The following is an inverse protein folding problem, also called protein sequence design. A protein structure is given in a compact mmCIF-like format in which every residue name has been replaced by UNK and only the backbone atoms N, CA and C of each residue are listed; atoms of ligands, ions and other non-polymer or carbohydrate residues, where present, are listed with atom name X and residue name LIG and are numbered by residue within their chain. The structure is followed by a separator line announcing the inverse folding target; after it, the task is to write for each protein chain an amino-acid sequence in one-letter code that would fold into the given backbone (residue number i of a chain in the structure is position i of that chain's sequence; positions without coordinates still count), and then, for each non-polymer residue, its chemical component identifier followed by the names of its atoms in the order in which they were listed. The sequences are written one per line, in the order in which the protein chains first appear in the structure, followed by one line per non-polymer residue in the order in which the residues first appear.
data_IF_923202867086
#
_entry.id   IF_923202867086
#
_cell.length_a   1.000
_cell.length_b   1.000
_cell.length_c   1.000
_cell.angle_alpha   90.00
_cell.angle_beta   90.00
_cell.angle_gamma   90.00
#
_symmetry.space_group_name_H-M   'P 1'
#
loop_
_entity.id
_entity.type
_entity.pdbx_description
1 polymer ?
#
# COMPACT_ATOMS: atom_id res chain seq x y z
N UNK A 1 -42.16 1.94 52.32
CA UNK A 1 -41.30 0.81 52.10
C UNK A 1 -40.06 1.62 50.96
N UNK A 2 -39.31 2.17 50.53
CA UNK A 2 -38.59 2.38 49.24
C UNK A 2 -37.85 0.78 49.07
N UNK A 3 -37.86 0.14 47.72
CA UNK A 3 -37.39 -0.69 47.11
C UNK A 3 -36.22 -0.46 46.49
N UNK A 4 -35.13 -0.45 47.21
CA UNK A 4 -34.01 -0.08 46.24
C UNK A 4 -33.77 -0.78 44.87
N UNK A 5 -33.11 0.13 43.69
CA UNK A 5 -33.06 -0.60 42.47
C UNK A 5 -32.19 -1.72 42.48
N UNK A 6 -32.67 -2.60 42.29
CA UNK A 6 -31.23 -3.48 41.75
C UNK A 6 -30.80 -3.18 40.56
N UNK A 7 -29.68 -2.50 40.77
CA UNK A 7 -28.51 -2.18 40.11
C UNK A 7 -28.03 -3.38 39.00
N UNK A 8 -28.30 -3.67 38.08
CA UNK A 8 -27.80 -4.44 37.01
C UNK A 8 -26.52 -4.45 36.98
N UNK A 9 -25.37 -4.81 37.22
CA UNK A 9 -23.89 -4.86 37.23
C UNK A 9 -23.54 -4.76 35.89
N UNK A 10 -24.27 -5.09 35.15
CA UNK A 10 -24.10 -5.18 32.86
C UNK A 10 -24.34 -4.08 32.83
N UNK A 11 -25.05 -3.68 33.57
CA UNK A 11 -25.42 -1.64 33.08
C UNK A 11 -24.18 -0.68 32.18
N UNK A 12 -23.44 -0.56 33.87
CA UNK A 12 -22.61 -0.45 33.82
C UNK A 12 -20.61 -0.46 33.48
N UNK A 13 -21.05 -1.59 33.83
CA UNK A 13 -19.96 -2.60 32.37
C UNK A 13 -20.04 -2.49 31.08
N UNK A 14 -21.38 -2.50 30.44
CA UNK A 14 -21.54 -2.51 29.32
C UNK A 14 -20.84 -1.00 28.40
N UNK A 15 -21.52 -0.05 29.55
CA UNK A 15 -21.21 1.81 29.50
C UNK A 15 -19.61 1.27 29.29
N UNK A 16 -18.75 0.94 30.43
CA UNK A 16 -17.50 1.76 30.39
C UNK A 16 -17.07 0.49 29.16
N UNK A 17 -17.25 -0.49 28.75
CA UNK A 17 -17.10 -0.55 27.53
C UNK A 17 -16.87 -0.58 25.94
N UNK A 18 -18.47 0.08 26.44
CA UNK A 18 -18.68 1.45 25.25
C UNK A 18 -18.00 2.40 25.07
N UNK A 19 -17.80 3.10 26.15
CA UNK A 19 -16.48 4.09 26.20
C UNK A 19 -15.15 3.58 25.81
N UNK A 20 -14.86 2.80 26.57
CA UNK A 20 -13.19 2.55 26.08
C UNK A 20 -12.71 1.88 24.85
N UNK A 21 -14.09 1.20 23.99
CA UNK A 21 -14.26 1.19 22.97
C UNK A 21 -14.20 2.32 21.80
N UNK A 22 -15.03 3.28 22.43
CA UNK A 22 -15.23 4.97 21.94
C UNK A 22 -13.75 5.29 21.59
N UNK A 23 -12.86 5.67 22.94
CA UNK A 23 -11.90 6.46 23.24
C UNK A 23 -10.64 5.71 22.27
N UNK A 24 -10.91 4.22 22.42
CA UNK A 24 -9.68 3.06 21.57
C UNK A 24 -10.01 4.06 20.38
N UNK A 25 -11.43 3.91 19.86
CA UNK A 25 -11.55 4.27 18.27
C UNK A 25 -10.82 5.81 18.47
N UNK A 26 -11.79 6.75 18.83
CA UNK A 26 -11.21 8.09 18.58
C UNK A 26 -9.86 8.74 18.02
N UNK A 27 -8.94 7.99 19.58
CA UNK A 27 -7.60 8.00 19.36
C UNK A 27 -6.69 7.46 18.20
N UNK A 28 -7.51 6.18 17.54
CA UNK A 28 -6.96 5.88 16.31
C UNK A 28 -7.62 6.46 15.21
N UNK A 29 -8.48 7.37 15.08
CA UNK A 29 -9.70 7.60 13.74
C UNK A 29 -8.58 9.06 13.67
N UNK A 30 -8.11 9.58 14.73
CA UNK A 30 -7.38 10.93 15.14
C UNK A 30 -6.02 10.83 14.67
N UNK A 31 -5.25 9.57 15.13
CA UNK A 31 -3.79 9.51 14.68
C UNK A 31 -3.40 8.75 13.32
N UNK A 32 -5.01 8.40 12.48
CA UNK A 32 -4.74 8.06 11.19
C UNK A 32 -5.01 8.88 10.38
N UNK A 33 -6.12 9.51 10.84
CA UNK A 33 -6.49 10.72 9.76
C UNK A 33 -7.76 9.79 9.00
N UNK A 34 -8.27 8.52 9.63
CA UNK A 34 -9.11 7.44 8.70
C UNK A 34 -10.37 7.08 10.36
N UNK A 35 -11.36 7.67 9.90
CA UNK A 35 -12.44 6.91 10.98
C UNK A 35 -12.91 5.77 10.49
N UNK A 36 -12.73 5.27 9.50
CA UNK A 36 -12.68 3.91 9.43
C UNK A 36 -11.66 2.68 9.07
N UNK A 37 -10.77 2.75 10.10
CA UNK A 37 -9.05 2.29 9.85
C UNK A 37 -9.05 0.78 10.31
N UNK A 38 -9.91 0.86 11.12
CA UNK A 38 -10.59 -0.91 11.55
C UNK A 38 -10.92 -2.10 10.45
N UNK A 39 -11.91 -1.23 9.04
CA UNK A 39 -12.49 -1.97 7.72
C UNK A 39 -10.85 -2.07 7.07
N UNK A 40 -10.64 -3.20 6.31
CA UNK A 40 -9.70 -3.85 5.39
C UNK A 40 -10.22 -3.06 3.97
N UNK A 41 -11.22 -1.50 3.75
CA UNK A 41 -11.02 -1.17 2.94
C UNK A 41 -10.17 -0.44 2.33
N UNK A 42 -9.29 -0.16 1.42
CA UNK A 42 -8.75 0.17 0.62
C UNK A 42 -9.57 1.49 -0.41
N UNK A 43 -8.63 2.69 -0.96
CA UNK A 43 -9.42 3.05 -1.69
C UNK A 43 -8.43 2.98 -2.96
N UNK A 44 -9.69 2.53 -4.07
CA UNK A 44 -9.17 2.52 -5.83
C UNK A 44 -8.05 3.29 -6.17
N UNK A 45 -6.92 3.25 -6.17
CA UNK A 45 -6.19 4.45 -6.90
C UNK A 45 -6.19 4.86 -8.14
N UNK A 46 -5.99 5.12 -9.15
CA UNK A 46 -5.56 5.19 -10.59
C UNK A 46 -4.55 5.77 -10.97
N UNK A 47 -3.37 5.43 -11.59
CA UNK A 47 -2.01 6.22 -11.09
C UNK A 47 -1.94 6.75 -13.07
N UNK A 48 -1.83 8.00 -12.85
CA UNK A 48 -1.62 8.90 -13.39
C UNK A 48 -0.62 8.58 -14.71
N UNK A 49 0.30 7.72 -14.16
CA UNK A 49 1.58 7.12 -15.39
C UNK A 49 1.81 6.10 -14.65
N UNK A 50 2.47 4.55 -15.53
CA UNK A 50 2.68 3.82 -14.78
C UNK A 50 4.46 3.56 -15.36
N UNK A 51 5.03 3.65 -15.23
CA UNK A 51 6.65 3.25 -15.98
C UNK A 51 7.09 2.21 -15.36
N UNK A 52 7.19 1.12 -16.46
CA UNK A 52 8.00 -0.27 -16.84
C UNK A 52 9.96 0.02 -16.82
N UNK A 53 10.40 -0.15 -16.22
CA UNK A 53 11.80 -0.15 -16.61
C UNK A 53 11.98 -2.20 -16.34
N UNK A 54 12.97 -2.01 -17.82
CA UNK A 54 13.20 -3.38 -18.10
C UNK A 54 14.37 -3.54 -18.78
N UNK A 55 15.48 -4.05 -18.02
CA UNK A 55 16.94 -4.38 -18.72
C UNK A 55 17.22 -3.16 -19.26
N UNK A 56 17.30 -2.11 -18.86
CA UNK A 56 17.79 -0.68 -19.65
C UNK A 56 16.61 0.10 -20.44
N UNK A 57 15.97 -0.96 -20.79
CA UNK A 57 14.57 0.01 -21.59
C UNK A 57 13.88 0.29 -20.60
N UNK A 58 12.48 1.83 -20.72
CA UNK A 58 11.64 2.41 -20.03
C UNK A 58 10.59 2.58 -20.96
N UNK A 59 9.27 2.10 -20.41
CA UNK A 59 8.20 2.41 -21.22
C UNK A 59 7.47 2.61 -20.35
N UNK A 60 6.93 3.54 -20.83
CA UNK A 60 5.85 5.43 -20.05
C UNK A 60 4.33 4.72 -20.32
N UNK A 61 3.60 3.96 -19.59
CA UNK A 61 2.44 3.84 -20.02
C UNK A 61 1.18 4.62 -19.28
N UNK A 62 0.36 5.49 -19.95
CA UNK A 62 -1.16 6.24 -19.37
C UNK A 62 -2.17 5.51 -19.76
N UNK A 63 -3.44 6.25 -19.26
CA UNK A 63 -4.00 6.05 -19.47
C UNK A 63 -5.15 5.88 -20.92
N UNK A 64 -5.91 4.72 -21.58
CA UNK A 64 -5.91 4.81 -22.56
C UNK A 64 -4.95 4.12 -23.49
N UNK A 65 -3.71 4.08 -23.05
CA UNK A 65 -2.83 3.32 -23.62
C UNK A 65 -2.50 1.72 -23.53
N UNK A 66 -2.39 0.73 -24.59
CA UNK A 66 -2.37 -0.87 -24.32
C UNK A 66 -1.52 -1.24 -22.99
N UNK A 67 -2.41 -2.11 -22.38
CA UNK A 67 -1.75 -2.63 -21.12
C UNK A 67 -1.93 -1.75 -19.55
N UNK A 68 -2.16 -0.16 -19.97
CA UNK A 68 -2.69 0.03 -18.72
C UNK A 68 -3.72 -0.32 -17.40
N UNK A 69 -4.78 -0.52 -18.71
CA UNK A 69 -5.75 -0.86 -17.37
C UNK A 69 -5.19 -2.84 -16.86
N UNK A 70 -5.09 -3.48 -17.19
CA UNK A 70 -4.37 -4.97 -17.07
C UNK A 70 -3.36 -4.06 -15.16
N UNK A 71 -2.45 -3.26 -15.78
CA UNK A 71 -1.53 -3.34 -14.62
C UNK A 71 -2.31 -2.38 -13.83
N UNK A 72 -3.14 -1.74 -14.09
CA UNK A 72 -3.70 -0.84 -13.28
C UNK A 72 -4.52 -1.21 -12.16
N UNK A 73 -5.18 -2.51 -12.99
CA UNK A 73 -6.02 -3.66 -11.55
C UNK A 73 -5.19 -4.16 -11.37
N UNK A 74 -3.85 -4.83 -11.31
CA UNK A 74 -3.41 -5.61 -10.79
C UNK A 74 -2.91 -4.93 -9.69
N UNK A 75 -2.24 -3.79 -9.65
CA UNK A 75 -1.54 -3.05 -8.92
C UNK A 75 -2.66 -2.59 -7.83
N UNK A 76 -4.31 -2.11 -7.93
CA UNK A 76 -5.10 -2.17 -7.05
C UNK A 76 -5.30 -3.30 -6.27
N UNK A 77 -5.43 -4.72 -6.98
CA UNK A 77 -5.73 -5.93 -6.32
C UNK A 77 -4.59 -6.73 -5.18
N UNK A 78 -3.20 -5.86 -5.64
CA UNK A 78 -2.57 -6.39 -5.24
C UNK A 78 -1.83 -5.00 -3.97
N UNK A 79 -2.63 -3.97 -4.07
CA UNK A 79 -2.58 -3.24 -2.81
C UNK A 79 -3.76 -3.26 -1.52
N UNK A 80 -4.87 -3.90 -2.67
CA UNK A 80 -5.81 -4.08 -1.52
C UNK A 80 -6.02 -4.68 -0.28
N UNK A 81 -4.84 -5.94 -0.09
CA UNK A 81 -4.29 -6.42 1.04
C UNK A 81 -3.07 -6.43 1.52
N UNK A 82 -2.77 -4.69 1.93
CA UNK A 82 -1.67 -4.75 2.61
C UNK A 82 -1.39 -5.60 3.94
N UNK A 83 -0.46 -5.43 4.33
CA UNK A 83 0.37 -6.19 5.41
C UNK A 83 0.39 -4.76 6.14
N UNK A 84 -0.74 -4.10 7.04
CA UNK A 84 -0.44 -2.73 7.70
C UNK A 84 0.31 -2.79 8.98
N UNK A 85 1.07 -3.90 9.46
CA UNK A 85 2.10 -4.02 10.51
C UNK A 85 3.58 -3.86 10.16
N UNK A 86 3.69 -4.52 8.62
CA UNK A 86 5.16 -5.24 8.41
C UNK A 86 5.75 -3.46 7.25
N UNK A 87 6.17 -2.75 8.38
CA UNK A 87 6.82 -1.84 7.52
C UNK A 87 8.38 -2.08 8.05
N UNK A 88 9.10 -2.29 6.69
CA UNK A 88 10.68 -2.54 6.55
C UNK A 88 11.77 -1.08 6.69
N UNK A 89 12.34 -1.04 7.74
CA UNK A 89 13.20 0.07 7.43
C UNK A 89 14.66 -0.42 6.61
N UNK A 90 14.14 -0.32 4.75
CA UNK A 90 15.12 -0.77 3.89
C UNK A 90 15.31 0.92 3.37
N UNK A 91 15.94 1.35 2.80
CA UNK A 91 16.16 2.53 1.69
C UNK A 91 17.30 1.44 -0.03
N UNK A 92 16.74 2.10 -0.70
CA UNK A 92 17.26 2.00 -1.85
C UNK A 92 18.73 2.92 -1.87
N UNK A 93 20.30 2.17 -1.95
CA UNK A 93 20.66 3.07 -2.07
C UNK A 93 20.78 3.82 -3.86
N UNK A 94 21.52 4.55 -4.01
CA UNK A 94 21.91 5.26 -5.23
C UNK A 94 22.45 4.32 -6.70
N UNK A 95 23.29 2.91 -5.72
CA UNK A 95 23.67 1.93 -6.94
C UNK A 95 22.27 0.58 -6.95
N UNK A 96 21.75 0.76 -6.15
CA UNK A 96 20.13 -0.05 -6.28
C UNK A 96 19.33 0.40 -7.70
N UNK A 97 19.37 1.96 -6.82
CA UNK A 97 18.32 2.97 -7.99
C UNK A 97 18.98 3.01 -9.35
N UNK A 98 20.18 2.49 -9.42
CA UNK A 98 21.29 2.36 -10.66
C UNK A 98 21.12 1.36 -11.56
N UNK A 99 20.94 0.26 -11.21
CA UNK A 99 20.78 -1.10 -11.22
C UNK A 99 18.93 -1.49 -11.85
N UNK A 100 17.82 -0.60 -10.61
CA UNK A 100 16.55 0.02 -11.31
C UNK A 100 16.62 0.32 -12.56
N UNK A 101 17.30 1.18 -13.32
CA UNK A 101 17.26 1.96 -14.13
C UNK A 101 17.64 1.34 -15.04
N UNK A 102 19.08 0.61 -15.25
CA UNK A 102 19.90 -0.16 -16.31
C UNK A 102 19.63 -1.70 -16.74
N UNK A 103 19.36 -2.84 -15.24
CA UNK A 103 19.21 -3.94 -15.07
C UNK A 103 18.82 -4.35 -15.13
N UNK A 104 17.59 -4.81 -14.18
CA UNK A 104 16.66 -5.10 -13.59
C UNK A 104 15.43 -4.74 -14.14
N UNK A 105 14.06 -5.32 -14.14
CA UNK A 105 12.69 -5.35 -14.07
C UNK A 105 11.87 -4.66 -13.00
N UNK A 106 11.64 -3.10 -12.99
CA UNK A 106 11.05 -2.92 -11.42
C UNK A 106 9.95 -2.11 -12.45
N UNK A 107 8.42 -1.97 -11.88
CA UNK A 107 7.38 -0.93 -11.69
C UNK A 107 7.09 0.00 -10.84
N UNK A 108 7.11 1.46 -11.69
CA UNK A 108 7.22 2.43 -11.11
C UNK A 108 5.52 3.41 -11.35
N UNK A 109 4.57 3.24 -9.85
CA UNK A 109 3.14 3.62 -10.06
C UNK A 109 3.69 5.23 -9.14
N UNK A 110 2.75 6.01 -10.52
CA UNK A 110 2.70 7.65 -10.16
C UNK A 110 1.42 7.87 -10.06
N UNK A 111 0.98 8.94 -9.13
CA UNK A 111 -0.49 9.22 -8.79
C UNK A 111 -0.32 11.26 -8.81
N UNK A 112 -1.45 11.21 -8.94
CA UNK A 112 -1.61 12.40 -9.60
C UNK A 112 -2.67 13.50 -7.74
N UNK A 113 -2.78 12.61 -7.12
CA UNK A 113 -3.42 12.37 -5.70
C UNK A 113 -2.19 11.81 -4.84
N UNK A 114 -2.15 12.56 -3.32
CA UNK A 114 -1.69 11.44 -2.95
C UNK A 114 -2.39 10.01 -2.33
N UNK A 115 -1.61 9.07 -2.29
CA UNK A 115 -2.32 7.56 -1.88
C UNK A 115 -2.69 7.30 -0.66
N UNK A 116 -3.63 7.37 0.15
CA UNK A 116 -3.73 7.03 1.46
C UNK A 116 -3.91 5.47 1.58
N UNK A 117 -2.91 4.93 2.55
CA UNK A 117 -2.97 3.62 3.06
C UNK A 117 -3.64 3.59 4.58
N UNK A 118 -4.53 2.77 4.28
CA UNK A 118 -4.98 1.98 5.90
C UNK A 118 -4.35 1.90 6.49
N UNK A 119 -3.18 2.43 7.10
CA UNK A 119 -2.04 1.56 8.24
C UNK A 119 -2.13 2.72 9.65
N UNK A 120 -1.59 1.77 10.58
CA UNK A 120 -1.86 2.14 12.10
C UNK A 120 -0.53 4.14 12.16
N UNK A 121 0.18 3.92 10.78
CA UNK A 121 1.06 4.77 10.74
C UNK A 121 0.58 5.51 9.86
N UNK A 122 0.89 7.22 10.23
CA UNK A 122 0.49 8.30 9.22
C UNK A 122 0.69 8.83 7.80
N UNK A 123 1.15 7.94 6.94
CA UNK A 123 1.79 8.40 5.60
C UNK A 123 1.04 9.35 4.65
N UNK A 124 1.45 10.35 4.41
CA UNK A 124 1.69 11.73 3.76
C UNK A 124 2.40 11.80 2.81
N UNK A 125 1.86 12.67 1.38
CA UNK A 125 2.07 12.75 0.31
C UNK A 125 3.08 11.50 -0.51
N UNK A 126 2.54 10.36 -0.15
CA UNK A 126 3.17 9.25 -1.45
C UNK A 126 2.08 9.31 -2.22
N UNK A 127 2.74 9.77 -3.58
CA UNK A 127 2.41 9.98 -4.91
C UNK A 127 3.02 9.11 -6.13
N UNK A 128 3.89 8.10 -5.93
CA UNK A 128 5.11 7.33 -5.87
C UNK A 128 5.35 5.67 -5.62
N UNK A 129 4.70 4.95 -6.08
CA UNK A 129 4.94 3.43 -5.64
C UNK A 129 6.10 2.95 -6.35
N UNK A 130 7.02 1.69 -6.00
CA UNK A 130 7.99 1.43 -6.73
C UNK A 130 7.82 -0.08 -6.39
N UNK A 131 7.61 -1.20 -7.42
CA UNK A 131 7.59 -2.47 -6.91
C UNK A 131 8.78 -3.23 -7.78
N UNK A 132 9.24 -4.30 -6.78
CA UNK A 132 10.36 -5.16 -7.61
C UNK A 132 10.08 -6.36 -8.19
N UNK A 133 9.80 -6.17 -9.55
CA UNK A 133 9.74 -7.58 -10.25
C UNK A 133 10.08 -8.58 -10.23
N UNK A 134 11.76 -9.02 -11.12
CA UNK A 134 12.66 -9.34 -10.80
C UNK A 134 13.61 -7.80 -11.38
N UNK A 135 14.47 -7.94 -9.98
CA UNK A 135 15.32 -6.72 -9.32
C UNK A 135 15.71 -7.09 -8.29
N UNK A 136 16.51 -6.69 -7.91
CA UNK A 136 17.36 -6.74 -5.85
C UNK A 136 15.90 -6.11 -5.31
N UNK A 137 15.82 -6.98 -4.12
CA UNK A 137 14.28 -6.86 -3.51
C UNK A 137 13.14 -7.96 -4.20
N UNK A 138 13.33 -8.30 -4.80
CA UNK A 138 12.27 -8.69 -5.62
C UNK A 138 11.65 -10.35 -4.63
N UNK A 139 10.73 -10.62 -4.62
CA UNK A 139 10.16 -12.34 -4.43
C UNK A 139 10.05 -11.64 -2.33
N UNK A 140 10.10 -10.38 -2.03
CA UNK A 140 10.22 -10.19 -0.83
C UNK A 140 8.85 -9.13 -0.74
N UNK A 141 7.85 -9.30 -1.89
CA UNK A 141 6.29 -8.74 -1.98
C UNK A 141 6.67 -6.74 -1.19
N UNK A 142 8.25 -6.18 -1.36
CA UNK A 142 8.07 -4.63 -1.26
C UNK A 142 7.99 -4.33 -2.33
N UNK A 143 6.99 -2.83 -1.39
CA UNK A 143 6.62 -1.66 -2.16
C UNK A 143 6.98 -0.40 -1.90
N UNK A 144 8.23 0.27 -2.41
CA UNK A 144 8.92 1.31 -1.94
C UNK A 144 8.16 2.72 -2.28
N UNK A 145 8.06 3.16 -1.20
CA UNK A 145 7.12 4.67 -1.35
C UNK A 145 7.85 5.86 -1.49
N UNK A 146 7.56 6.41 -2.71
CA UNK A 146 8.46 7.86 -2.68
C UNK A 146 7.09 8.91 -2.78
N UNK A 147 7.92 10.20 -3.52
CA UNK A 147 7.02 11.61 -3.45
C UNK A 147 7.68 12.25 -4.55
N UNK A 148 7.28 13.17 -5.10
CA UNK A 148 8.09 14.26 -6.04
C UNK A 148 9.54 13.47 -6.66
N UNK A 149 9.86 12.30 -7.25
CA UNK A 149 10.99 11.75 -7.88
C UNK A 149 11.93 11.25 -7.03
N UNK A 150 11.88 11.48 -5.32
CA UNK A 150 12.53 11.15 -4.29
C UNK A 150 11.75 9.79 -3.52
N UNK A 151 12.46 8.75 -3.39
CA UNK A 151 12.10 7.38 -2.60
C UNK A 151 12.44 7.70 -1.18
N UNK A 152 11.60 7.69 -0.08
CA UNK A 152 11.80 7.66 0.90
C UNK A 152 12.36 5.80 1.78
N UNK A 153 13.15 6.37 2.96
CA UNK A 153 13.39 5.09 3.57
C UNK A 153 12.62 4.14 4.17
N UNK A 154 12.36 3.20 4.10
CA UNK A 154 11.20 2.22 4.12
C UNK A 154 10.65 1.72 2.85
N UNK A 155 10.07 -0.12 2.82
CA UNK A 155 9.08 -0.16 2.11
C UNK A 155 8.20 -1.04 3.38
N UNK A 156 7.01 -1.34 2.46
CA UNK A 156 5.69 -2.05 3.07
C UNK A 156 5.79 -3.26 2.73
N UNK A 157 5.46 -4.14 2.84
CA UNK A 157 5.12 -5.15 2.53
C UNK A 157 3.34 -5.61 2.18
N UNK A 158 3.20 -6.17 0.91
CA UNK A 158 1.80 -6.79 0.29
C UNK A 158 1.61 -8.09 0.41
N UNK A 159 0.40 -8.44 0.92
CA UNK A 159 0.19 -9.99 1.67
C UNK A 159 0.22 -11.02 0.11
N UNK A 160 -0.18 -10.17 -1.17
CA UNK A 160 -0.02 -10.93 -2.10
C UNK A 160 0.73 -9.98 -3.32
N UNK A 161 1.90 -10.24 -4.27
CA UNK A 161 2.36 -9.81 -5.15
C UNK A 161 1.49 -10.51 -6.73
N UNK A 162 0.92 -11.71 -6.37
CA UNK A 162 0.77 -12.26 -7.23
C UNK A 162 -0.15 -11.98 -8.47
N UNK A 163 -0.77 -10.94 -8.53
CA UNK A 163 -1.67 -9.54 -9.65
C UNK A 163 -0.76 -9.74 -10.54
N UNK A 164 -0.08 -8.88 -9.73
CA UNK A 164 1.27 -7.58 -10.28
C UNK A 164 2.47 -8.43 -11.16
N UNK A 165 2.74 -9.67 -10.84
CA UNK A 165 3.42 -10.68 -11.28
C UNK A 165 2.72 -11.12 -13.07
N UNK A 166 2.17 -11.66 -12.15
CA UNK A 166 0.82 -12.45 -13.57
C UNK A 166 0.54 -11.49 -14.92
N UNK A 167 0.60 -10.45 -14.23
CA UNK A 167 -0.19 -9.10 -15.99
C UNK A 167 1.50 -8.91 -16.08
N UNK A 168 2.57 -8.66 -15.37
CA UNK A 168 3.82 -8.64 -15.87
C UNK A 168 4.27 -10.00 -17.13
N UNK A 169 4.10 -10.97 -16.63
CA UNK A 169 4.42 -12.30 -17.70
C UNK A 169 3.34 -12.12 -18.57
N UNK A 170 1.90 -11.88 -18.62
CA UNK A 170 0.94 -11.89 -19.77
C UNK A 170 1.44 -10.78 -20.58
N UNK A 171 1.64 -9.58 -20.34
CA UNK A 171 2.55 -8.32 -21.07
C UNK A 171 3.56 -8.92 -21.56
N UNK A 172 4.41 -9.94 -21.26
CA UNK A 172 5.45 -10.36 -22.15
C UNK A 172 6.95 -9.74 -20.89
N UNK A 173 6.65 -9.08 -20.37
CA UNK A 173 7.49 -8.20 -19.34
C UNK A 173 8.97 -9.09 -18.35
N UNK A 174 8.29 -10.46 -17.64
CA UNK A 174 8.39 -11.16 -16.93
C UNK A 174 8.36 -12.63 -17.93
N UNK A 175 9.60 -13.56 -17.98
CA UNK A 175 9.80 -14.91 -18.28
C UNK A 175 9.23 -15.71 -16.89
N UNK A 176 8.50 -16.77 -17.28
CA UNK A 176 8.76 -17.95 -16.57
C UNK A 176 10.14 -18.88 -16.38
N UNK A 177 10.34 -18.10 -14.89
CA UNK A 177 11.32 -19.24 -14.67
C UNK A 177 11.17 -21.03 -14.07
#
# INVERSE_FOLDING_TARGET
MYSLPKIKIWEPLLILIGVGLGILWLINALNTGNALWFLPIQPIYEPSRIVIRNYGETVTIRRGEPGYAEISEALNETLSAFDNTALISIGLSEETMRRYNEEELVLEAYYADDVEFNTPVRMQGVRQLLFPVDATHAGNRYVFIGSNGQWRVGAMVVADDTPLRDVMRTLGYLQDQ
#
